data_IF_496091659120
#
_entry.id   IF_496091659120
#
_cell.length_a   1.000
_cell.length_b   1.000
_cell.length_c   1.000
_cell.angle_alpha   90.00
_cell.angle_beta   90.00
_cell.angle_gamma   90.00
#
_symmetry.space_group_name_H-M   'P 1'
#
loop_
_entity.id
_entity.type
_entity.pdbx_description
1 polymer ?
#
# COMPACT_ATOMS: atom_id res chain seq x y z
N UNK A 1 13.22 5.15 -14.31
CA UNK A 1 11.59 5.23 -14.72
C UNK A 1 10.97 3.65 -13.67
N UNK A 2 10.18 4.37 -12.94
CA UNK A 2 9.23 3.80 -12.06
C UNK A 2 8.53 2.44 -12.68
N UNK A 3 8.19 2.78 -13.77
CA UNK A 3 7.55 1.13 -14.30
C UNK A 3 8.10 0.27 -14.82
N UNK A 4 9.67 0.23 -15.04
CA UNK A 4 9.97 -1.02 -14.71
C UNK A 4 10.28 -1.83 -13.28
N UNK A 5 10.15 -0.65 -12.56
CA UNK A 5 10.16 -1.00 -10.84
C UNK A 5 9.02 -2.25 -10.79
N UNK A 6 8.16 -1.51 -11.10
CA UNK A 6 6.44 -1.74 -10.67
C UNK A 6 6.55 -3.53 -11.55
N UNK A 7 7.22 -3.37 -12.78
CA UNK A 7 6.82 -4.63 -13.34
C UNK A 7 8.18 -5.50 -12.68
N UNK A 8 9.24 -5.33 -11.77
CA UNK A 8 9.84 -6.02 -11.06
C UNK A 8 9.20 -6.28 -9.80
N UNK A 9 8.50 -5.60 -8.97
CA UNK A 9 7.74 -5.75 -7.81
C UNK A 9 6.36 -6.69 -8.16
N UNK A 10 5.78 -6.80 -9.57
CA UNK A 10 4.84 -7.56 -9.82
C UNK A 10 5.50 -9.14 -9.90
N UNK A 11 6.73 -9.15 -11.19
CA UNK A 11 7.45 -10.52 -10.45
C UNK A 11 7.88 -11.39 -9.59
N UNK A 12 7.99 -10.25 -8.61
CA UNK A 12 8.72 -10.88 -7.16
C UNK A 12 7.82 -11.31 -6.47
N UNK A 13 6.31 -10.65 -6.11
CA UNK A 13 5.30 -11.13 -5.79
C UNK A 13 4.71 -12.77 -6.46
N UNK A 14 5.00 -12.67 -8.06
CA UNK A 14 4.54 -13.98 -8.94
C UNK A 14 5.91 -15.08 -8.14
N UNK A 15 7.06 -14.87 -7.88
CA UNK A 15 7.43 -15.77 -7.18
C UNK A 15 7.84 -15.93 -5.66
N UNK A 16 6.56 -14.97 -5.01
CA UNK A 16 6.16 -14.97 -3.82
C UNK A 16 7.72 -14.61 -2.94
N UNK A 17 8.29 -13.89 -3.76
CA UNK A 17 9.68 -13.06 -2.89
C UNK A 17 8.97 -11.84 -2.36
N UNK A 18 8.27 -12.27 -1.01
CA UNK A 18 7.61 -10.66 -0.37
C UNK A 18 8.18 -9.83 0.27
N UNK A 19 9.90 -10.49 0.80
CA UNK A 19 10.60 -9.48 1.29
C UNK A 19 10.89 -8.31 0.18
N UNK A 20 11.68 -9.21 -0.93
CA UNK A 20 12.35 -7.93 -1.93
C UNK A 20 11.39 -6.83 -2.49
N UNK A 21 10.00 -7.63 -2.64
CA UNK A 21 8.48 -6.87 -3.06
C UNK A 21 8.52 -5.86 -2.06
N UNK A 22 8.97 -6.03 -0.96
CA UNK A 22 8.47 -4.92 -0.03
C UNK A 22 9.34 -4.15 -0.20
N UNK A 23 10.69 -4.51 -0.29
CA UNK A 23 11.99 -3.39 -0.32
C UNK A 23 12.30 -2.45 -1.76
N UNK A 24 11.44 -3.31 -2.32
CA UNK A 24 11.57 -2.67 -3.52
C UNK A 24 10.48 -1.32 -3.51
N UNK A 25 9.03 -1.87 -3.28
CA UNK A 25 7.95 -0.88 -3.23
C UNK A 25 8.28 0.43 -2.05
N UNK A 26 9.12 0.21 -1.21
CA UNK A 26 9.56 1.50 -0.39
C UNK A 26 10.29 1.90 -0.79
N UNK A 27 11.11 1.63 -2.17
CA UNK A 27 12.06 2.79 -3.00
C UNK A 27 11.22 3.31 -3.74
N UNK A 28 10.00 2.86 -4.39
CA UNK A 28 8.75 3.56 -5.26
C UNK A 28 8.21 4.56 -4.52
N UNK A 29 8.16 4.51 -3.34
CA UNK A 29 7.18 5.06 -2.28
C UNK A 29 8.05 6.04 -2.05
N UNK A 30 9.68 6.05 -1.51
CA UNK A 30 9.95 7.16 -1.51
C UNK A 30 10.25 8.03 -2.53
N UNK A 31 9.94 7.81 -3.42
CA UNK A 31 9.91 8.83 -5.07
C UNK A 31 8.72 9.11 -5.20
N UNK A 32 7.25 8.89 -4.72
CA UNK A 32 6.33 9.05 -5.02
C UNK A 32 5.55 9.67 -3.97
N UNK A 33 5.07 10.89 -4.38
CA UNK A 33 4.03 11.90 -3.63
C UNK A 33 2.83 11.45 -2.39
N UNK A 34 2.48 10.52 -3.55
CA UNK A 34 0.97 9.83 -2.65
C UNK A 34 1.36 7.89 -1.92
N UNK A 35 1.71 9.18 -0.41
CA UNK A 35 2.00 7.98 0.30
C UNK A 35 0.96 6.83 1.08
N UNK A 36 0.14 7.09 0.99
CA UNK A 36 -1.12 6.77 0.62
C UNK A 36 -1.43 5.36 0.25
N UNK A 37 -1.67 5.33 -1.20
CA UNK A 37 -1.50 4.44 -1.99
C UNK A 37 -0.50 3.37 -2.05
N UNK A 38 0.87 3.75 -1.93
CA UNK A 38 1.91 2.86 -1.59
C UNK A 38 1.55 1.74 -0.11
N UNK A 39 1.32 2.70 0.98
CA UNK A 39 1.30 1.75 2.22
C UNK A 39 -0.09 0.93 2.12
N UNK A 40 -1.17 1.43 1.38
CA UNK A 40 -2.35 0.20 1.00
C UNK A 40 -1.82 -1.04 0.77
N UNK A 41 -1.07 -0.70 -1.19
CA UNK A 41 -0.20 -1.90 -1.31
C UNK A 41 0.81 -2.99 -0.38
N UNK A 42 1.26 -2.13 0.52
CA UNK A 42 2.22 -2.59 1.39
C UNK A 42 1.55 -3.69 2.33
N UNK A 43 0.28 -3.54 2.64
CA UNK A 43 -0.57 -4.13 3.69
C UNK A 43 -0.79 -5.31 2.76
N UNK A 44 -0.99 -4.81 1.69
CA UNK A 44 -2.01 -6.07 0.56
C UNK A 44 -0.88 -7.40 0.26
N UNK A 45 0.40 -6.87 0.02
CA UNK A 45 1.98 -7.70 -0.02
C UNK A 45 2.19 -8.60 1.01
N UNK A 46 1.81 -8.21 2.33
CA UNK A 46 1.74 -8.63 3.74
C UNK A 46 1.06 -9.68 3.81
N UNK A 47 -0.51 -9.01 3.48
CA UNK A 47 -1.35 -10.09 3.62
C UNK A 47 -1.20 -11.25 2.61
N UNK A 48 -0.89 -11.24 1.67
CA UNK A 48 -0.20 -12.39 0.64
C UNK A 48 1.10 -13.37 1.09
N UNK A 49 1.75 -12.53 1.90
CA UNK A 49 2.60 -12.90 2.37
C UNK A 49 2.53 -13.48 4.22
N UNK A 50 1.24 -14.01 4.25
CA UNK A 50 0.62 -14.53 5.45
C UNK A 50 1.37 -13.73 6.76
N UNK A 51 1.45 -12.75 6.58
CA UNK A 51 2.17 -11.12 7.90
C UNK A 51 1.18 -10.85 7.99
N UNK A 52 0.02 -11.28 8.86
CA UNK A 52 -1.42 -10.56 9.01
C UNK A 52 -0.90 -9.54 10.03
N UNK A 53 -0.38 -9.05 11.15
CA UNK A 53 -0.15 -8.48 12.18
C UNK A 53 0.62 -7.08 11.12
N UNK A 54 2.01 -7.48 10.40
CA UNK A 54 2.20 -5.92 9.69
C UNK A 54 1.57 -5.79 8.88
N UNK A 55 0.54 -6.63 8.01
CA UNK A 55 -0.27 -6.16 6.91
C UNK A 55 -1.50 -5.04 7.76
N UNK A 56 -1.97 -5.60 8.90
CA UNK A 56 -2.92 -4.76 9.40
C UNK A 56 -2.62 -3.30 10.31
N UNK A 57 -1.40 -3.23 10.79
CA UNK A 57 -0.40 -1.66 10.61
C UNK A 57 0.02 -1.11 9.64
N UNK A 58 0.15 -1.64 8.41
CA UNK A 58 0.56 -0.95 6.81
C UNK A 58 -1.14 -0.44 6.77
N UNK A 59 -2.06 -1.17 6.92
CA UNK A 59 -3.36 -0.49 6.19
C UNK A 59 -3.90 0.51 7.27
N UNK A 60 -3.48 0.64 8.98
CA UNK A 60 -3.54 1.26 9.87
C UNK A 60 -2.98 3.29 9.14
N UNK A 61 -1.72 2.35 9.02
CA UNK A 61 -0.88 3.63 8.63
C UNK A 61 -1.39 4.17 7.35
N UNK A 62 -1.93 3.78 6.11
CA UNK A 62 -2.67 4.47 5.12
C UNK A 62 -3.40 4.76 5.58
N UNK A 63 -4.16 4.58 6.19
CA UNK A 63 -5.94 5.38 6.83
C UNK A 63 -5.41 6.58 7.43
N UNK A 64 -4.46 6.75 8.36
CA UNK A 64 -3.66 7.80 9.19
C UNK A 64 -3.49 8.84 7.82
N UNK A 65 -2.63 8.38 7.01
CA UNK A 65 -2.32 9.06 6.06
C UNK A 65 -3.32 9.82 5.29
N UNK A 66 -4.50 8.55 4.80
CA UNK A 66 -5.69 9.65 4.02
C UNK A 66 -6.11 10.84 5.34
N UNK A 67 -6.24 10.55 6.37
CA UNK A 67 -6.49 11.74 7.33
C UNK A 67 -6.15 12.87 7.21
N UNK A 68 -4.42 12.48 7.09
CA UNK A 68 -3.75 13.51 6.91
C UNK A 68 -3.91 14.67 5.48
N UNK A 69 -4.37 14.34 4.42
CA UNK A 69 -4.23 14.96 3.33
C UNK A 69 -5.64 15.62 3.39
N UNK A 70 -5.12 17.07 2.68
CA UNK A 70 -6.37 18.08 2.33
C UNK A 70 -7.58 17.60 2.06
N UNK A 71 -8.51 18.58 2.94
CA UNK A 71 -9.85 18.08 2.04
C UNK A 71 -10.75 17.60 0.75
N UNK A 72 -9.54 18.49 -0.11
CA UNK A 72 -9.76 17.91 -1.31
C UNK A 72 -9.32 17.03 -2.33
N UNK A 73 -8.47 16.39 -1.70
CA UNK A 73 -7.56 14.86 -2.48
C UNK A 73 -8.53 13.76 -1.40
N UNK A 74 -8.80 14.13 0.29
CA UNK A 74 -9.60 13.19 0.36
C UNK A 74 -10.68 12.78 0.22
N UNK A 75 -11.66 13.87 -0.42
CA UNK A 75 -13.44 13.36 -0.72
C UNK A 75 -12.87 13.14 -2.70
N UNK A 76 -11.66 12.69 -3.32
CA UNK A 76 -11.88 12.31 -4.64
C UNK A 76 -12.25 10.68 -3.90
N UNK A 77 -12.70 10.44 -5.31
CA UNK A 77 -13.31 8.88 -5.22
C UNK A 77 -12.95 7.76 -5.12
N UNK A 78 -11.30 7.86 -5.75
CA UNK A 78 -10.11 6.70 -5.38
C UNK A 78 -9.62 7.07 -4.54
N UNK A 79 -9.38 7.91 -3.44
CA UNK A 79 -9.09 8.27 -2.01
C UNK A 79 -10.31 7.07 -1.15
N UNK A 80 -11.72 7.83 -1.34
CA UNK A 80 -12.63 7.23 -0.63
C UNK A 80 -12.93 5.79 -0.73
N UNK A 81 -12.66 5.29 -2.22
CA UNK A 81 -12.52 3.64 -2.14
C UNK A 81 -11.63 2.90 -1.31
N UNK A 82 -10.96 3.66 -1.46
CA UNK A 82 -9.39 2.82 -0.81
C UNK A 82 -9.60 3.07 0.73
N UNK A 83 -9.87 4.11 0.93
CA UNK A 83 -10.35 4.19 2.51
C UNK A 83 -11.66 3.06 3.20
N UNK A 84 -12.52 3.02 2.34
CA UNK A 84 -13.17 1.78 2.73
C UNK A 84 -12.91 0.51 2.71
N UNK A 85 -11.85 0.15 1.45
CA UNK A 85 -11.24 -1.02 1.19
C UNK A 85 -10.18 -1.31 2.43
N UNK A 86 -9.89 -0.27 2.81
CA UNK A 86 -8.54 -0.65 4.39
C UNK A 86 -9.40 -0.78 5.26
N UNK A 87 -10.56 -0.24 6.15
CA UNK A 87 -11.29 -0.51 6.58
C UNK A 87 -11.82 -1.93 7.02
N UNK A 88 -12.72 -2.11 5.48
CA UNK A 88 -12.92 -3.61 5.40
C UNK A 88 -11.65 -4.35 5.63
N UNK A 89 -10.43 -4.43 5.36
CA UNK A 89 -9.55 -5.40 5.12
C UNK A 89 -9.11 -5.55 6.71
N UNK A 90 -8.96 -4.16 7.47
CA UNK A 90 -8.77 -3.99 8.93
C UNK A 90 -9.69 -4.70 10.05
N UNK A 91 -10.81 -4.87 9.43
CA UNK A 91 -11.96 -5.66 10.08
C UNK A 91 -12.24 -7.20 9.76
N UNK A 92 -11.26 -8.23 9.10
CA UNK A 92 -11.41 -9.19 8.97
C UNK A 92 -9.76 -9.90 9.69
#
# INVERSE_FOLDING_TARGET
LITLQLAALDLELAQKRYDRALTRLERIAAQSPRKETWLARRGEILEQAGRKTEAHAAYAAALAAIETLPPHRRRVKAVTELETRLRAALRR
#
